data_IF_206774876485
#
_entry.id   IF_206774876485
#
_cell.length_a   1.000
_cell.length_b   1.000
_cell.length_c   1.000
_cell.angle_alpha   90.00
_cell.angle_beta   90.00
_cell.angle_gamma   90.00
#
_symmetry.space_group_name_H-M   'P 1'
#
loop_
_entity.id
_entity.type
_entity.pdbx_description
1 polymer ?
#
# COMPACT_ATOMS: atom_id res chain seq x y z
N UNK A 1 -7.16 -11.52 14.08
CA UNK A 1 -8.32 -10.49 12.83
C UNK A 1 -9.09 -9.85 14.56
N UNK A 2 -9.05 -10.45 16.03
CA UNK A 2 -9.77 -9.52 16.96
C UNK A 2 -9.36 -7.85 17.49
N UNK A 3 -8.09 -7.88 17.51
CA UNK A 3 -7.41 -6.72 17.76
C UNK A 3 -7.48 -5.35 16.90
N UNK A 4 -7.27 -5.95 15.93
CA UNK A 4 -7.45 -4.58 14.70
C UNK A 4 -8.71 -4.29 14.76
N UNK A 5 -9.92 -5.04 14.47
CA UNK A 5 -11.14 -4.35 15.34
C UNK A 5 -11.41 -3.75 16.12
N UNK A 6 -10.98 -3.95 17.26
CA UNK A 6 -10.80 -3.30 18.74
C UNK A 6 -10.03 -1.53 18.30
N UNK A 7 -8.96 -2.33 17.73
CA UNK A 7 -8.30 -0.73 17.96
C UNK A 7 -8.80 0.49 16.75
N UNK A 8 -9.67 -0.14 15.48
CA UNK A 8 -10.36 0.45 14.61
C UNK A 8 -11.15 1.56 15.49
N UNK A 9 -12.29 0.19 16.40
CA UNK A 9 -13.67 0.91 17.01
C UNK A 9 -13.15 1.71 18.01
N UNK A 10 -12.17 1.59 18.57
CA UNK A 10 -11.73 2.53 19.91
C UNK A 10 -10.92 3.56 19.17
N UNK A 11 -10.21 3.91 18.26
CA UNK A 11 -10.03 5.06 17.63
C UNK A 11 -11.50 5.93 16.76
N UNK A 12 -12.13 5.01 15.86
CA UNK A 12 -13.65 5.70 16.04
C UNK A 12 -14.15 6.34 17.01
N UNK A 13 -14.48 5.70 18.33
CA UNK A 13 -14.96 6.19 19.17
C UNK A 13 -14.40 7.50 19.57
N UNK A 14 -13.06 7.46 20.10
CA UNK A 14 -12.45 8.69 20.39
C UNK A 14 -12.92 9.47 19.68
N UNK A 15 -12.36 9.57 18.27
CA UNK A 15 -12.94 10.74 17.21
C UNK A 15 -14.27 11.49 17.34
N UNK A 16 -15.18 10.10 17.30
CA UNK A 16 -16.49 10.89 17.86
C UNK A 16 -16.34 11.65 19.31
N UNK A 17 -15.93 11.22 20.60
CA UNK A 17 -16.25 12.13 21.60
C UNK A 17 -15.15 13.40 20.87
N UNK A 18 -13.84 13.40 20.55
CA UNK A 18 -13.32 14.41 20.40
C UNK A 18 -14.01 15.46 19.65
N UNK A 19 -14.14 14.82 18.53
CA UNK A 19 -15.22 15.87 17.68
C UNK A 19 -16.56 17.07 18.67
N UNK A 20 -17.11 16.19 19.43
CA UNK A 20 -17.87 16.81 20.49
C UNK A 20 -16.98 18.01 21.50
N UNK A 21 -15.90 17.83 21.90
CA UNK A 21 -15.17 18.81 22.34
C UNK A 21 -14.42 19.84 21.49
N UNK A 22 -14.64 20.29 20.17
CA UNK A 22 -14.55 21.24 19.55
C UNK A 22 -13.24 21.64 19.00
N UNK A 23 -12.14 20.30 19.37
CA UNK A 23 -10.44 20.21 19.07
C UNK A 23 -10.92 19.73 17.62
N UNK A 24 -10.32 20.96 17.00
CA UNK A 24 -10.00 20.99 15.27
C UNK A 24 -8.66 20.20 15.16
N UNK A 25 -9.33 18.38 15.37
CA UNK A 25 -8.43 17.09 14.79
C UNK A 25 -7.91 17.75 12.93
N UNK A 26 -6.54 17.88 13.21
CA UNK A 26 -5.67 18.07 12.00
C UNK A 26 -6.54 16.76 10.99
N UNK A 27 -6.98 16.82 10.04
CA UNK A 27 -7.60 15.86 9.29
C UNK A 27 -6.80 14.71 9.02
N UNK A 28 -6.58 13.41 9.24
CA UNK A 28 -6.40 12.24 8.67
C UNK A 28 -6.35 12.24 7.50
N UNK A 29 -4.37 11.96 7.10
CA UNK A 29 -3.91 12.18 5.68
C UNK A 29 -4.82 11.81 4.59
N UNK A 30 -4.99 11.79 3.56
CA UNK A 30 -6.14 10.99 2.72
C UNK A 30 -5.67 9.56 2.37
N UNK A 31 -6.14 8.71 2.02
CA UNK A 31 -5.66 7.32 1.61
C UNK A 31 -4.53 7.63 0.77
N UNK A 32 -4.79 8.57 -0.81
CA UNK A 32 -3.68 9.04 -1.25
C UNK A 32 -2.15 9.17 -0.51
N UNK A 33 -2.24 9.59 0.37
CA UNK A 33 -1.01 10.73 0.89
C UNK A 33 -0.02 9.57 1.55
N UNK A 34 -0.44 7.54 1.77
CA UNK A 34 0.18 6.92 2.51
C UNK A 34 1.21 6.68 1.69
N UNK A 35 2.39 7.24 2.65
CA UNK A 35 3.87 6.99 2.31
C UNK A 35 4.08 6.31 3.45
N UNK A 36 5.63 5.39 2.31
CA UNK A 36 6.57 4.61 3.15
C UNK A 36 7.75 4.48 2.99
N UNK A 37 8.28 4.42 4.06
CA UNK A 37 10.18 4.75 3.51
C UNK A 37 10.35 3.83 2.67
N UNK A 38 11.80 4.53 2.19
CA UNK A 38 12.44 3.52 1.03
C UNK A 38 13.05 1.90 1.46
N UNK A 39 13.34 2.33 2.51
CA UNK A 39 13.55 0.82 3.46
C UNK A 39 12.58 -0.46 3.24
N UNK A 40 11.48 0.00 2.96
CA UNK A 40 10.19 -1.19 2.11
C UNK A 40 10.98 -1.89 1.27
N UNK A 41 11.52 -1.30 0.25
CA UNK A 41 11.94 -2.30 -1.02
C UNK A 41 13.11 -2.96 -0.85
N UNK A 42 14.02 -2.73 0.53
CA UNK A 42 14.42 -4.06 0.79
C UNK A 42 13.86 -5.53 1.40
N UNK A 43 12.59 -5.21 1.99
CA UNK A 43 12.03 -6.36 2.28
C UNK A 43 11.42 -7.38 1.02
N UNK A 44 11.24 -6.65 0.09
CA UNK A 44 11.40 -7.17 -1.64
C UNK A 44 12.32 -8.39 -1.82
N UNK A 45 13.81 -7.34 -1.97
CA UNK A 45 15.28 -7.82 -2.39
C UNK A 45 15.32 -9.22 -1.40
N UNK A 46 15.65 -8.79 -0.12
CA UNK A 46 15.82 -10.03 1.03
C UNK A 46 14.72 -11.19 1.14
N UNK A 47 13.05 -11.21 0.38
CA UNK A 47 12.13 -12.13 0.40
C UNK A 47 13.00 -12.83 -0.79
N UNK A 48 12.78 -11.84 -2.14
CA UNK A 48 13.42 -12.49 -3.42
C UNK A 48 14.92 -13.28 -2.93
N UNK A 49 15.45 -13.05 -2.28
CA UNK A 49 17.02 -13.30 -1.98
C UNK A 49 17.04 -14.77 -1.18
N UNK A 50 15.88 -14.45 -0.28
CA UNK A 50 15.77 -15.76 0.37
C UNK A 50 15.40 -17.03 -0.16
N UNK A 51 14.07 -16.70 -1.01
CA UNK A 51 13.77 -17.89 -1.72
C UNK A 51 14.51 -18.17 -2.68
N UNK A 52 15.09 -17.42 -3.51
CA UNK A 52 16.36 -17.96 -4.35
C UNK A 52 16.91 -18.57 -3.96
N UNK A 53 17.90 -18.48 -3.02
CA UNK A 53 19.34 -19.06 -1.99
C UNK A 53 18.24 -20.34 -1.24
N UNK A 54 17.40 -20.57 -0.98
CA UNK A 54 16.69 -21.50 -0.19
C UNK A 54 16.58 -22.57 -1.52
N UNK A 55 16.13 -22.25 -2.54
CA UNK A 55 16.03 -23.12 -4.05
C UNK A 55 17.39 -23.87 -4.19
N UNK A 56 18.48 -22.58 -4.46
CA UNK A 56 19.83 -23.51 -5.53
C UNK A 56 20.32 -24.01 -4.18
N UNK A 57 19.94 -24.05 -2.79
CA UNK A 57 20.81 -24.64 -1.54
C UNK A 57 19.60 -25.43 -1.16
N UNK A 58 18.67 -26.27 -1.62
CA UNK A 58 17.75 -27.32 -1.56
C UNK A 58 17.53 -26.96 -0.17
N UNK A 59 17.30 -25.95 0.47
CA UNK A 59 16.72 -25.92 1.90
C UNK A 59 15.31 -25.35 2.15
N UNK A 60 14.44 -25.99 1.96
CA UNK A 60 13.32 -26.02 1.95
C UNK A 60 12.58 -24.88 3.01
N UNK A 61 13.42 -24.80 4.35
CA UNK A 61 13.16 -23.90 4.81
C UNK A 61 13.31 -22.40 4.80
N UNK A 62 14.52 -22.24 4.55
CA UNK A 62 15.11 -20.94 3.98
C UNK A 62 14.19 -20.30 2.86
N UNK A 63 13.56 -21.77 1.94
CA UNK A 63 13.21 -20.73 0.41
C UNK A 63 11.51 -20.80 1.61
N UNK A 64 10.79 -21.22 2.46
CA UNK A 64 9.78 -20.91 2.90
C UNK A 64 9.44 -19.79 3.64
N UNK A 65 10.54 -19.25 4.55
CA UNK A 65 11.18 -17.55 4.83
C UNK A 65 10.98 -16.73 4.03
N UNK A 66 11.29 -17.21 3.14
CA UNK A 66 11.48 -15.69 1.66
C UNK A 66 9.90 -15.85 1.32
N UNK A 67 9.54 -16.69 0.94
CA UNK A 67 8.26 -16.78 0.49
C UNK A 67 7.09 -16.01 1.51
N UNK A 68 7.16 -16.34 2.79
CA UNK A 68 6.49 -15.78 3.84
C UNK A 68 7.00 -14.28 4.04
N UNK A 69 7.78 -13.74 3.73
CA UNK A 69 8.26 -12.38 3.67
C UNK A 69 7.84 -11.50 2.40
N UNK A 70 7.28 -12.39 1.45
CA UNK A 70 6.87 -11.87 -0.03
C UNK A 70 5.27 -11.92 0.05
N UNK A 71 4.67 -12.88 0.71
CA UNK A 71 3.71 -12.48 0.94
C UNK A 71 3.20 -11.84 2.00
N UNK A 72 3.54 -11.30 3.18
CA UNK A 72 3.25 -10.39 3.91
C UNK A 72 3.40 -9.33 2.97
N UNK A 73 4.96 -8.88 2.68
CA UNK A 73 5.04 -7.82 2.21
C UNK A 73 4.29 -6.90 0.66
N UNK A 74 4.08 -8.25 0.14
CA UNK A 74 2.42 -8.65 -0.97
C UNK A 74 1.63 -7.60 -0.86
N UNK A 75 0.89 -7.84 0.44
CA UNK A 75 0.03 -6.87 0.59
C UNK A 75 0.19 -5.39 1.13
N UNK A 76 1.43 -5.44 1.44
CA UNK A 76 1.16 -3.82 1.81
C UNK A 76 1.30 -3.22 0.34
N UNK A 77 2.51 -3.89 -0.42
CA UNK A 77 2.71 -3.10 -1.85
C UNK A 77 1.35 -3.23 -2.39
N UNK A 78 0.39 -3.87 -2.06
CA UNK A 78 -0.85 -3.56 -2.77
C UNK A 78 -1.94 -2.29 -2.28
N UNK A 79 -1.73 -2.56 -1.00
CA UNK A 79 -2.03 -1.38 -0.40
C UNK A 79 -1.47 0.18 -1.11
N UNK A 80 0.02 0.21 -1.18
CA UNK A 80 0.74 1.23 -1.59
C UNK A 80 0.47 1.77 -2.78
N UNK A 81 0.11 0.69 -3.77
CA UNK A 81 0.08 0.68 -5.44
C UNK A 81 -1.58 1.28 -5.22
N UNK A 82 -2.38 1.05 -4.38
CA UNK A 82 -3.73 1.26 -4.60
C UNK A 82 -3.31 2.75 -4.24
N UNK A 83 -3.01 3.69 -3.72
CA UNK A 83 -2.43 5.03 -2.91
C UNK A 83 -2.19 5.37 -4.14
N UNK A 84 -1.51 4.78 -4.86
CA UNK A 84 -0.94 5.73 -6.35
C UNK A 84 -1.71 5.56 -7.18
N UNK A 85 -2.37 5.09 -7.34
CA UNK A 85 -3.56 4.51 -8.71
C UNK A 85 -4.61 5.60 -8.35
N UNK A 86 -5.17 5.83 -7.07
CA UNK A 86 -6.12 7.03 -6.18
C UNK A 86 -5.08 8.22 -6.50
N UNK A 87 -4.56 8.52 -6.58
CA UNK A 87 -3.38 9.87 -6.30
C UNK A 87 -3.69 10.23 -7.78
N UNK A 88 -3.03 9.51 -8.52
CA UNK A 88 -2.96 9.50 -10.25
C UNK A 88 -4.40 9.81 -10.47
N UNK A 89 -5.24 8.86 -10.29
CA UNK A 89 -6.74 9.52 -11.03
C UNK A 89 -7.25 10.59 -10.53
N UNK A 90 -7.06 10.84 -9.09
CA UNK A 90 -7.56 12.36 -8.65
C UNK A 90 -6.98 13.22 -9.58
N UNK A 91 -5.70 13.56 -9.69
CA UNK A 91 -4.71 14.20 -10.35
C UNK A 91 -5.46 14.62 -11.90
N UNK A 92 -5.39 13.34 -12.86
CA UNK A 92 -5.90 13.49 -14.40
C UNK A 92 -7.31 13.94 -14.31
N UNK A 93 -7.74 15.20 -14.71
CA UNK A 93 -9.24 16.03 -15.07
C UNK A 93 -9.77 14.83 -16.43
N UNK A 94 -9.95 13.18 -16.17
CA UNK A 94 -10.56 12.74 -16.65
C UNK A 94 -11.95 12.48 -16.78
N UNK A 95 -13.15 12.05 -17.39
CA UNK A 95 -14.42 12.68 -17.05
C UNK A 95 -14.69 10.68 -15.93
N UNK A 96 -15.87 10.72 -14.82
CA UNK A 96 -15.80 10.26 -14.13
C UNK A 96 -16.30 8.83 -14.91
N UNK A 97 -16.60 8.93 -15.91
CA UNK A 97 -17.42 7.34 -16.84
C UNK A 97 -15.84 6.26 -17.21
N UNK A 98 -15.24 7.53 -17.63
CA UNK A 98 -13.84 6.83 -18.17
C UNK A 98 -12.92 6.20 -16.91
N UNK A 99 -12.99 6.70 -15.59
CA UNK A 99 -12.28 6.13 -14.50
C UNK A 99 -13.26 4.95 -14.14
N UNK A 100 -14.61 4.60 -14.36
CA UNK A 100 -15.13 3.72 -14.10
C UNK A 100 -14.99 2.53 -15.21
N UNK A 101 -14.93 3.15 -16.10
CA UNK A 101 -15.01 1.99 -17.07
C UNK A 101 -13.54 1.33 -16.56
N UNK A 102 -12.15 2.37 -16.59
CA UNK A 102 -10.89 1.51 -16.22
C UNK A 102 -10.81 1.07 -14.92
N UNK A 103 -11.73 1.28 -14.20
CA UNK A 103 -12.11 0.43 -12.58
C UNK A 103 -12.56 -1.03 -13.22
N UNK A 104 -13.74 -0.97 -13.88
CA UNK A 104 -14.34 -2.55 -14.44
C UNK A 104 -13.60 -3.29 -15.18
N UNK A 105 -12.88 -2.62 -16.37
CA UNK A 105 -11.84 -3.27 -16.87
C UNK A 105 -11.01 -3.67 -15.79
N UNK A 106 -10.35 -3.34 -15.11
CA UNK A 106 -9.14 -3.59 -14.43
C UNK A 106 -9.64 -4.61 -13.39
N UNK A 107 -11.33 -4.88 -12.87
CA UNK A 107 -11.70 -5.96 -12.22
C UNK A 107 -11.73 -6.74 -12.80
N UNK A 108 -12.28 -7.11 -14.35
CA UNK A 108 -12.43 -7.72 -15.30
C UNK A 108 -10.96 -8.97 -15.35
N UNK A 109 -10.03 -7.92 -15.42
CA UNK A 109 -8.60 -8.47 -15.45
C UNK A 109 -7.47 -8.42 -14.59
N UNK A 110 -8.22 -8.69 -13.20
CA UNK A 110 -7.46 -8.71 -11.73
C UNK A 110 -6.23 -9.22 -11.80
N UNK A 111 -5.81 -10.59 -12.54
CA UNK A 111 -4.37 -10.77 -12.54
C UNK A 111 -3.33 -9.25 -12.85
N UNK A 112 -3.29 -9.05 -14.09
CA UNK A 112 -2.82 -7.66 -14.73
C UNK A 112 -2.72 -6.68 -13.93
N UNK A 113 -4.18 -6.52 -13.54
CA UNK A 113 -4.52 -5.14 -12.25
C UNK A 113 -3.56 -5.01 -11.12
N UNK A 114 -3.35 -6.24 -10.29
CA UNK A 114 -2.74 -6.92 -9.45
C UNK A 114 -1.04 -6.44 -9.59
N UNK A 115 -0.58 -6.86 -10.64
CA UNK A 115 0.49 -6.99 -11.20
C UNK A 115 0.95 -5.52 -11.05
N UNK A 116 0.10 -4.62 -11.89
CA UNK A 116 0.38 -2.87 -11.70
C UNK A 116 0.39 -2.09 -10.73
N UNK A 117 -0.43 -2.70 -9.81
CA UNK A 117 -0.75 -2.07 -8.73
C UNK A 117 0.97 -2.58 -7.82
N UNK A 118 1.21 -3.47 -7.87
CA UNK A 118 2.39 -3.80 -6.90
C UNK A 118 3.43 -2.94 -7.63
N UNK A 119 3.61 -3.00 -8.54
CA UNK A 119 4.82 -2.44 -9.62
C UNK A 119 4.25 -1.19 -9.15
N UNK A 120 3.46 0.01 -9.01
CA UNK A 120 3.12 0.80 -8.37
C UNK A 120 3.33 1.41 -7.05
N UNK A 121 3.37 0.01 -5.93
CA UNK A 121 3.26 0.49 -5.18
C UNK A 121 5.02 0.29 -4.88
N UNK A 122 6.07 -0.60 -5.72
CA UNK A 122 7.49 -0.80 -5.49
C UNK A 122 8.00 0.43 -5.58
N UNK A 123 8.12 1.22 -7.37
CA UNK A 123 8.50 2.19 -7.94
C UNK A 123 8.23 3.52 -6.76
N UNK A 124 7.36 3.64 -6.36
CA UNK A 124 6.64 4.65 -6.00
C UNK A 124 7.37 5.45 -4.50
N UNK A 125 7.84 4.63 -3.62
CA UNK A 125 9.23 4.71 -2.76
C UNK A 125 10.63 5.01 -3.11
N UNK A 126 10.81 4.47 -4.19
CA UNK A 126 12.03 4.69 -5.17
C UNK A 126 12.26 5.95 -5.66
N UNK A 127 11.16 6.04 -6.29
CA UNK A 127 11.55 7.84 -7.37
C UNK A 127 10.46 8.56 -6.76
N UNK A 128 9.65 8.63 -5.82
CA UNK A 128 9.13 9.81 -4.89
C UNK A 128 8.00 10.24 -5.89
N UNK A 129 7.32 9.18 -6.51
CA UNK A 129 6.29 9.92 -8.30
C UNK A 129 5.30 10.84 -7.49
N UNK A 130 4.91 10.69 -6.44
CA UNK A 130 3.95 11.92 -6.21
C UNK A 130 4.44 13.28 -5.49
N UNK A 131 5.44 13.14 -5.80
CA UNK A 131 6.74 14.58 -5.00
C UNK A 131 5.73 15.81 -4.14
N UNK A 132 5.39 14.69 -3.21
CA UNK A 132 4.99 15.25 -1.86
C UNK A 132 5.63 15.88 -1.20
N UNK A 133 5.65 17.21 -0.48
CA UNK A 133 6.27 18.32 0.14
C UNK A 133 6.93 17.29 1.31
N UNK A 134 8.38 17.83 1.51
CA UNK A 134 8.21 17.09 2.91
C UNK A 134 7.73 17.38 3.83
N UNK A 135 7.41 16.55 4.72
CA UNK A 135 6.88 17.42 5.77
C UNK A 135 8.08 17.64 6.87
N UNK A 136 8.21 19.31 6.89
CA UNK A 136 9.57 19.78 7.73
C UNK A 136 8.83 19.38 8.82
N UNK A 137 9.45 18.89 9.46
CA UNK A 137 9.55 19.07 11.14
C UNK A 137 9.57 20.43 12.13
#
# INVERSE_FOLDING_TARGET
IGGAFFAGLAYFMSRAMLGRMRYSLSPLPPFSEVRCPWYIVWSLILGLGLTLAGDYSAQPLVEKIGKNILFVFFYVYLVLGLSVVIYIARRIKIPGVFKAALLILGLIYLPFSITVLLLCGIVDPLTDLRNLPEADG
#
